data_IF_726289339527
#
_entry.id   IF_726289339527
#
_cell.length_a   1.000
_cell.length_b   1.000
_cell.length_c   1.000
_cell.angle_alpha   90.00
_cell.angle_beta   90.00
_cell.angle_gamma   90.00
#
_symmetry.space_group_name_H-M   'P 1'
#
loop_
_entity.id
_entity.type
_entity.pdbx_description
1 polymer ?
#
# COMPACT_ATOMS: atom_id res chain seq x y z
N UNK A 1 -30.98 18.74 7.83
CA UNK A 1 -29.80 19.40 7.31
C UNK A 1 -29.00 18.75 8.31
N UNK A 2 -27.66 18.36 7.72
CA UNK A 2 -26.58 18.18 8.57
C UNK A 2 -25.39 18.91 7.55
N UNK A 3 -24.78 19.57 8.50
CA UNK A 3 -23.63 19.99 7.83
C UNK A 3 -22.56 20.32 8.37
N UNK A 4 -21.32 20.40 8.12
CA UNK A 4 -19.96 20.62 8.53
C UNK A 4 -19.34 21.64 8.56
N UNK A 5 -19.19 22.01 10.06
CA UNK A 5 -18.52 23.61 10.27
C UNK A 5 -17.19 23.50 10.50
N UNK A 6 -16.34 24.18 9.38
CA UNK A 6 -14.85 23.73 9.97
C UNK A 6 -14.47 25.86 10.00
N UNK A 7 -14.43 26.37 11.44
CA UNK A 7 -13.73 27.73 11.85
C UNK A 7 -14.91 28.22 11.37
N UNK A 8 -15.16 29.64 10.45
CA UNK A 8 -16.32 30.16 9.88
C UNK A 8 -16.86 29.71 8.48
N UNK A 9 -16.56 28.80 8.16
CA UNK A 9 -17.08 28.13 7.02
C UNK A 9 -18.30 27.16 7.08
N UNK A 10 -19.21 27.23 6.90
CA UNK A 10 -20.54 25.90 6.91
C UNK A 10 -20.42 25.27 5.98
N UNK A 11 -20.43 24.16 5.52
CA UNK A 11 -20.21 23.61 4.37
C UNK A 11 -22.06 22.70 4.38
N UNK A 12 -22.60 22.51 3.79
CA UNK A 12 -23.99 21.38 3.76
C UNK A 12 -23.37 20.02 3.42
N UNK A 13 -23.99 19.09 4.24
CA UNK A 13 -23.58 17.78 4.15
C UNK A 13 -24.60 16.89 3.07
N UNK A 14 -25.50 16.88 3.80
CA UNK A 14 -27.44 16.32 3.08
C UNK A 14 -28.02 17.25 3.49
N UNK A 15 -29.03 16.97 3.02
CA UNK A 15 -30.25 17.09 3.16
C UNK A 15 -31.43 16.10 2.91
N UNK A 16 -32.32 16.55 3.71
CA UNK A 16 -33.84 15.38 3.39
C UNK A 16 -34.57 16.09 2.58
N UNK A 17 -35.18 14.94 1.31
CA UNK A 17 -36.15 15.82 0.27
C UNK A 17 -37.02 14.74 0.18
N UNK A 18 -37.59 14.81 0.46
CA UNK A 18 -39.32 13.17 -0.09
C UNK A 18 -38.92 11.81 1.10
N UNK A 19 -38.17 12.06 2.36
CA UNK A 19 -38.04 11.26 2.90
C UNK A 19 -36.89 10.82 2.61
N UNK A 20 -35.35 11.01 1.68
CA UNK A 20 -34.63 10.55 1.26
C UNK A 20 -33.53 11.56 1.59
N UNK A 21 -32.18 11.06 2.06
CA UNK A 21 -30.76 11.60 2.03
C UNK A 21 -30.58 12.05 0.90
N UNK A 22 -30.40 13.15 0.58
CA UNK A 22 -29.90 14.17 -0.94
C UNK A 22 -28.85 14.69 -0.16
N UNK A 23 -27.51 14.25 -0.70
CA UNK A 23 -26.23 14.49 -0.22
C UNK A 23 -25.52 16.01 -0.98
N UNK A 24 -25.35 16.85 -0.29
CA UNK A 24 -25.20 18.20 -1.33
C UNK A 24 -23.99 18.31 -1.99
N UNK A 25 -23.28 17.07 -1.48
CA UNK A 25 -21.61 17.00 -2.58
C UNK A 25 -21.42 16.98 -4.24
N UNK A 26 -21.17 18.04 -4.69
CA UNK A 26 -21.73 18.24 -6.37
C UNK A 26 -20.28 17.81 -6.93
N UNK A 27 -19.31 17.81 -5.87
CA UNK A 27 -17.96 17.19 -6.53
C UNK A 27 -17.41 15.93 -5.76
N UNK A 28 -18.32 15.04 -5.84
CA UNK A 28 -17.96 13.62 -6.17
C UNK A 28 -16.54 13.41 -7.05
N UNK A 29 -15.50 13.50 -5.92
CA UNK A 29 -14.10 13.12 -6.71
C UNK A 29 -14.47 11.74 -7.48
N UNK A 30 -13.31 11.75 -9.05
CA UNK A 30 -13.86 10.04 -9.49
C UNK A 30 -13.28 9.20 -8.41
N UNK A 31 -14.24 8.25 -8.02
CA UNK A 31 -13.79 7.03 -7.31
C UNK A 31 -14.11 6.01 -8.25
N UNK A 32 -13.09 5.19 -8.67
CA UNK A 32 -13.09 3.39 -9.34
C UNK A 32 -13.31 2.52 -8.36
N UNK A 33 -14.45 1.82 -8.46
CA UNK A 33 -14.23 0.80 -7.63
C UNK A 33 -13.52 -0.88 -8.99
N UNK A 34 -12.51 -1.24 -7.88
CA UNK A 34 -12.11 -2.68 -8.61
C UNK A 34 -12.99 -3.92 -8.12
N UNK A 35 -13.81 -4.49 -8.40
CA UNK A 35 -14.67 -5.40 -8.52
C UNK A 35 -13.56 -6.83 -8.03
N UNK A 36 -13.70 -7.38 -6.77
CA UNK A 36 -12.80 -8.40 -6.47
C UNK A 36 -13.75 -9.67 -5.64
N UNK A 37 -13.48 -10.47 -5.27
CA UNK A 37 -14.10 -11.78 -4.67
C UNK A 37 -14.65 -11.31 -3.22
N UNK A 38 -13.61 -10.75 -2.47
CA UNK A 38 -14.00 -9.84 -1.52
C UNK A 38 -14.61 -9.26 -1.23
N UNK A 39 -15.47 -8.09 -2.24
CA UNK A 39 -15.80 -6.99 -2.17
C UNK A 39 -15.19 -5.65 -3.07
N UNK A 40 -15.55 -4.59 -3.29
CA UNK A 40 -15.14 -3.83 -3.78
C UNK A 40 -14.65 -2.91 -3.31
N UNK A 41 -12.59 -2.60 -3.75
CA UNK A 41 -11.59 -1.85 -4.31
C UNK A 41 -12.10 -0.26 -4.42
N UNK A 42 -11.47 0.42 -3.88
CA UNK A 42 -11.84 1.83 -4.15
C UNK A 42 -10.39 2.57 -4.56
N UNK A 43 -10.60 3.15 -5.59
CA UNK A 43 -9.15 3.99 -6.11
C UNK A 43 -9.88 5.54 -5.86
N UNK A 44 -9.51 6.06 -5.25
CA UNK A 44 -10.21 8.06 -4.96
C UNK A 44 -9.40 8.17 -3.60
N UNK A 45 -9.94 9.91 -3.92
CA UNK A 45 -8.94 10.34 -2.56
C UNK A 45 -10.03 10.09 -1.82
N UNK A 46 -9.42 10.62 -0.29
CA UNK A 46 -9.90 10.68 1.05
C UNK A 46 -9.35 11.39 2.20
N UNK A 47 -9.80 11.70 3.34
CA UNK A 47 -8.91 13.22 4.31
C UNK A 47 -7.91 11.88 4.40
N UNK A 48 -6.81 12.99 4.84
CA UNK A 48 -5.99 12.27 5.76
C UNK A 48 -5.63 13.21 7.02
N UNK A 49 -5.75 12.76 7.98
CA UNK A 49 -5.70 12.85 9.64
C UNK A 49 -4.41 12.87 9.61
N UNK A 50 -3.33 14.18 10.42
CA UNK A 50 -2.47 14.30 11.11
C UNK A 50 -2.93 14.04 12.58
N UNK A 51 -1.67 14.11 13.42
CA UNK A 51 -2.34 13.15 14.67
C UNK A 51 -3.05 14.49 15.66
N UNK A 52 -2.15 15.37 14.99
CA UNK A 52 -2.63 17.21 15.97
C UNK A 52 -3.00 18.12 14.45
N UNK A 53 -3.22 17.83 13.58
CA UNK A 53 -3.18 18.59 12.73
C UNK A 53 -4.76 18.35 11.50
N UNK A 54 -5.74 19.71 11.66
CA UNK A 54 -6.31 19.51 10.50
C UNK A 54 -6.37 19.04 9.45
N UNK A 55 -7.78 17.92 9.21
CA UNK A 55 -7.79 16.96 8.27
C UNK A 55 -7.59 18.07 6.59
N UNK A 56 -6.72 17.35 6.12
CA UNK A 56 -6.36 17.96 4.55
C UNK A 56 -7.13 16.70 3.91
N UNK A 57 -7.88 17.59 2.55
CA UNK A 57 -8.15 17.03 1.32
C UNK A 57 -6.78 16.86 1.01
N UNK A 58 -6.75 15.26 0.02
CA UNK A 58 -5.59 14.42 -1.21
C UNK A 58 -6.25 15.25 -2.15
N UNK A 59 -5.29 15.95 -2.65
CA UNK A 59 -5.26 16.66 -4.64
C UNK A 59 -6.43 15.60 -4.51
N UNK A 60 -7.01 15.84 -5.81
CA UNK A 60 -8.41 15.09 -6.56
C UNK A 60 -7.29 14.22 -7.87
N UNK A 61 -7.32 12.95 -7.48
CA UNK A 61 -6.81 11.40 -8.21
C UNK A 61 -7.56 11.99 -10.06
N UNK A 62 -6.12 12.01 -10.27
CA UNK A 62 -6.39 12.11 -12.31
C UNK A 62 -6.99 10.60 -12.52
N UNK A 63 -7.18 10.86 -13.65
CA UNK A 63 -7.44 9.71 -14.53
C UNK A 63 -6.41 8.91 -14.56
N UNK A 64 -5.37 9.03 -15.23
CA UNK A 64 -3.59 8.57 -15.40
C UNK A 64 -3.68 7.88 -14.10
N UNK A 65 -3.46 8.45 -12.86
CA UNK A 65 -3.28 7.84 -11.68
C UNK A 65 -3.95 6.55 -11.23
N UNK A 66 -5.35 6.72 -11.74
CA UNK A 66 -6.41 5.66 -11.69
C UNK A 66 -5.89 4.38 -12.47
N UNK A 67 -5.70 4.83 -13.90
CA UNK A 67 -5.29 3.72 -14.95
C UNK A 67 -4.11 2.82 -14.42
N UNK A 68 -3.22 3.70 -13.70
CA UNK A 68 -1.87 2.74 -13.59
C UNK A 68 -1.57 2.42 -12.33
N UNK A 69 -3.04 2.37 -11.56
CA UNK A 69 -3.08 1.74 -10.07
C UNK A 69 -3.72 0.43 -10.63
N UNK A 70 -4.49 0.74 -11.26
CA UNK A 70 -5.43 -0.26 -11.98
C UNK A 70 -4.65 -1.69 -12.98
N UNK A 71 -3.90 -0.69 -13.48
CA UNK A 71 -2.58 -1.88 -14.20
C UNK A 71 -1.66 -2.52 -13.70
N UNK A 72 -1.64 -1.79 -12.52
CA UNK A 72 -0.48 -2.16 -11.39
C UNK A 72 -1.44 -3.55 -10.80
N UNK A 73 -2.87 -3.23 -10.64
CA UNK A 73 -3.33 -4.31 -9.64
C UNK A 73 -3.69 -5.51 -10.01
N UNK A 74 -4.04 -5.38 -11.89
CA UNK A 74 -4.41 -6.21 -13.01
C UNK A 74 -2.86 -7.00 -12.58
N UNK A 75 -2.21 -6.50 -13.10
CA UNK A 75 -0.37 -7.83 -13.10
C UNK A 75 -0.26 -8.36 -11.93
N UNK A 76 -0.65 -7.76 -10.95
CA UNK A 76 -0.42 -7.96 -9.55
C UNK A 76 -1.57 -10.05 -9.87
N UNK A 77 -2.89 -9.51 -10.14
CA UNK A 77 -3.86 -10.09 -9.99
C UNK A 77 -3.41 -11.57 -11.43
N UNK A 78 -2.45 -10.96 -12.08
CA UNK A 78 -2.52 -12.28 -13.23
C UNK A 78 -0.88 -13.05 -12.49
N UNK A 79 0.36 -12.35 -12.08
CA UNK A 79 1.45 -12.54 -11.58
C UNK A 79 1.19 -13.51 -10.33
N UNK A 80 0.76 -13.35 -9.48
CA UNK A 80 0.27 -13.17 -8.00
C UNK A 80 -0.96 -14.13 -7.46
N UNK A 81 -1.76 -14.69 -8.47
CA UNK A 81 -3.26 -14.52 -7.66
C UNK A 81 -3.34 -14.58 -6.48
N UNK A 82 -2.75 -15.60 -5.50
CA UNK A 82 -2.97 -15.55 -4.03
C UNK A 82 -2.68 -14.34 -3.45
N UNK A 83 -1.43 -13.66 -3.82
CA UNK A 83 -1.28 -12.21 -3.37
C UNK A 83 -1.98 -11.53 -3.60
N UNK A 84 -2.74 -11.43 -4.77
CA UNK A 84 -3.81 -10.50 -4.67
C UNK A 84 -5.01 -10.61 -4.16
N UNK A 85 -5.49 -11.72 -3.68
CA UNK A 85 -6.89 -12.08 -3.19
C UNK A 85 -6.18 -11.52 -1.63
N UNK A 86 -5.11 -11.77 -1.02
CA UNK A 86 -4.64 -10.63 0.16
C UNK A 86 -4.87 -9.93 0.08
N UNK A 87 -4.37 -8.98 -0.80
CA UNK A 87 -4.21 -7.79 -1.34
C UNK A 87 -5.87 -7.22 -1.40
N UNK A 88 -6.68 -7.77 -2.24
CA UNK A 88 -7.76 -7.70 -2.17
C UNK A 88 -8.83 -7.39 -0.55
N UNK A 89 -8.44 -8.85 -0.04
CA UNK A 89 -9.01 -8.99 0.90
C UNK A 89 -8.45 -7.65 2.44
N UNK A 90 -7.72 -7.48 2.18
CA UNK A 90 -7.16 -6.07 3.25
C UNK A 90 -6.87 -4.83 3.04
N UNK A 91 -7.19 -4.30 1.50
CA UNK A 91 -7.34 -3.05 0.70
C UNK A 91 -8.77 -2.82 0.75
N UNK A 92 -9.57 -1.97 1.65
CA UNK A 92 -10.87 -1.24 0.76
C UNK A 92 -10.55 -0.04 0.13
N UNK A 93 -9.68 0.78 0.01
CA UNK A 93 -9.14 1.75 -0.59
C UNK A 93 -7.71 1.80 -0.82
N UNK A 94 -7.58 2.40 -1.90
CA UNK A 94 -6.11 3.13 -2.31
C UNK A 94 -6.56 4.71 -2.84
N UNK A 95 -5.45 5.62 -1.85
CA UNK A 95 -5.44 6.86 -2.35
C UNK A 95 -4.46 6.95 -3.00
N UNK A 96 -4.17 7.71 -4.07
CA UNK A 96 -3.23 7.78 -4.88
C UNK A 96 -2.82 9.45 -4.58
N UNK A 97 -1.28 9.50 -4.61
CA UNK A 97 -0.89 10.89 -4.29
C UNK A 97 -0.32 11.49 -5.25
N UNK A 98 0.76 12.74 -5.41
CA UNK A 98 1.07 12.96 -6.16
C UNK A 98 1.98 13.83 -5.59
N UNK A 99 3.35 13.31 -5.00
CA UNK A 99 3.72 14.68 -3.84
C UNK A 99 5.34 14.40 -3.95
N UNK A 100 6.55 15.27 -4.26
CA UNK A 100 7.81 15.02 -4.14
C UNK A 100 8.17 14.71 -2.80
N UNK A 101 9.33 13.60 -2.65
CA UNK A 101 9.64 13.07 -1.35
C UNK A 101 9.16 12.47 -0.59
N UNK A 102 7.64 11.85 -0.83
CA UNK A 102 7.35 11.25 0.02
C UNK A 102 6.84 10.08 -0.76
N UNK A 103 7.10 8.79 -0.18
CA UNK A 103 6.89 7.64 -0.49
C UNK A 103 6.07 7.21 0.07
N UNK A 104 4.87 6.29 -0.45
CA UNK A 104 3.56 5.99 0.01
C UNK A 104 3.53 4.83 1.09
N UNK A 105 2.56 5.12 2.32
CA UNK A 105 2.28 4.71 3.47
C UNK A 105 0.77 3.96 3.50
N UNK A 106 0.79 3.81 4.40
CA UNK A 106 0.05 2.95 4.97
C UNK A 106 -0.41 3.45 7.11
N UNK A 107 -1.50 3.45 7.25
CA UNK A 107 -1.52 3.64 8.92
C UNK A 107 -2.13 2.65 9.62
N UNK A 108 -1.52 1.90 10.84
CA UNK A 108 -2.07 1.19 11.70
C UNK A 108 -3.37 1.22 12.12
N UNK A 109 -3.90 2.62 12.25
CA UNK A 109 -4.88 2.44 12.70
C UNK A 109 -6.08 3.17 11.29
N UNK A 110 -5.84 3.01 10.82
CA UNK A 110 -6.88 2.97 9.60
C UNK A 110 -6.42 2.19 8.68
N UNK A 111 -7.11 0.56 8.72
CA UNK A 111 -6.91 -0.63 8.34
C UNK A 111 -7.13 -0.62 6.99
N UNK A 112 -6.83 -1.16 5.82
CA UNK A 112 -7.40 -1.23 4.26
C UNK A 112 -7.18 0.23 3.53
N UNK A 113 -6.56 1.13 4.22
CA UNK A 113 -6.66 2.11 3.28
C UNK A 113 -4.87 2.50 3.05
N UNK A 114 -4.34 2.52 1.95
CA UNK A 114 -2.96 2.72 1.05
C UNK A 114 -3.18 3.64 0.56
N UNK A 115 -2.09 4.60 0.83
CA UNK A 115 -1.51 5.74 -0.06
C UNK A 115 -0.77 5.64 -0.64
N UNK A 116 -0.91 5.87 -2.23
CA UNK A 116 0.12 4.85 -2.98
C UNK A 116 0.36 5.98 -3.80
N UNK A 117 1.76 7.24 -3.90
CA UNK A 117 2.20 8.36 -4.51
C UNK A 117 2.99 7.74 -6.19
N UNK A 118 2.23 8.10 -6.77
CA UNK A 118 2.34 8.46 -8.37
C UNK A 118 3.51 8.65 -8.63
N UNK A 119 4.39 10.17 -7.57
CA UNK A 119 5.22 11.10 -8.17
C UNK A 119 6.51 10.00 -8.77
N UNK A 120 7.17 10.12 -10.06
CA UNK A 120 8.47 10.18 -9.79
C UNK A 120 8.31 8.14 -9.92
N UNK A 121 7.40 7.54 -9.81
CA UNK A 121 7.43 5.91 -9.89
C UNK A 121 6.71 5.47 -11.45
N UNK A 122 7.52 4.21 -11.46
CA UNK A 122 6.75 3.73 -13.04
C UNK A 122 6.17 2.86 -12.73
N UNK A 123 5.78 1.89 -13.20
CA UNK A 123 4.82 0.49 -13.03
C UNK A 123 5.41 -0.18 -12.46
N UNK A 124 6.17 -0.76 -12.37
CA UNK A 124 6.75 -1.82 -11.69
C UNK A 124 7.09 -1.28 -9.81
N UNK A 125 7.83 0.43 -9.80
CA UNK A 125 7.45 0.71 -8.30
C UNK A 125 5.99 0.67 -8.05
N UNK A 126 5.02 0.79 -8.61
CA UNK A 126 3.75 0.85 -8.58
C UNK A 126 3.24 -0.30 -7.89
N UNK A 127 3.20 -1.43 -8.54
CA UNK A 127 3.09 -2.72 -8.47
C UNK A 127 4.30 -3.24 -6.93
N UNK A 128 5.22 -2.86 -6.47
CA UNK A 128 5.78 -3.08 -5.22
C UNK A 128 5.03 -2.21 -4.34
N UNK A 129 4.88 -1.47 -4.11
CA UNK A 129 4.40 0.01 -3.08
C UNK A 129 2.91 -0.76 -3.18
N UNK A 130 2.42 -0.85 -3.85
CA UNK A 130 0.80 -2.38 -3.59
C UNK A 130 0.89 -3.18 -2.33
N UNK A 131 1.57 -3.86 -3.13
CA UNK A 131 1.95 -4.98 -2.25
C UNK A 131 2.76 -4.40 -1.01
N UNK A 132 4.31 -3.57 -0.72
CA UNK A 132 4.11 -3.34 0.28
C UNK A 132 3.38 -2.68 1.64
N UNK A 133 2.63 -1.57 1.03
CA UNK A 133 1.06 -1.23 1.83
C UNK A 133 0.49 -2.23 2.60
N UNK A 134 0.25 -3.62 1.71
CA UNK A 134 -1.05 -4.11 2.31
C UNK A 134 0.17 -5.34 3.26
N UNK A 135 0.82 -6.02 2.72
CA UNK A 135 2.05 -6.24 3.95
C UNK A 135 2.30 -5.58 5.44
N UNK A 136 1.98 -4.22 5.07
CA UNK A 136 2.09 -3.58 6.62
C UNK A 136 0.06 -4.03 7.43
N UNK A 137 -0.55 -3.81 6.23
CA UNK A 137 -1.87 -3.86 7.14
C UNK A 137 -2.39 -5.70 7.44
N UNK A 138 -1.47 -6.53 6.84
CA UNK A 138 -1.47 -7.97 6.99
C UNK A 138 -1.29 -8.01 8.22
N UNK A 139 0.25 -7.20 8.64
CA UNK A 139 1.28 -7.77 9.36
C UNK A 139 0.59 -7.14 10.90
N UNK A 140 0.02 -6.22 10.85
CA UNK A 140 -0.26 -5.41 11.98
C UNK A 140 -2.34 -5.71 12.09
N UNK A 141 -2.73 -6.42 11.56
CA UNK A 141 -3.67 -7.65 11.59
C UNK A 141 -2.98 -8.89 12.56
N UNK A 142 -2.05 -9.46 11.97
CA UNK A 142 -1.71 -10.41 12.61
C UNK A 142 -0.96 -10.08 14.42
N UNK A 143 -0.61 -8.37 14.16
CA UNK A 143 -0.38 -8.48 15.81
C UNK A 143 -1.63 -7.95 16.59
N UNK A 144 -2.28 -7.96 15.90
CA UNK A 144 -3.67 -7.44 16.78
C UNK A 144 -4.20 -8.98 17.56
N UNK A 145 -3.94 -9.96 16.90
CA UNK A 145 -4.25 -10.99 17.36
C UNK A 145 -3.32 -11.71 18.12
N UNK A 146 -1.90 -11.71 17.84
CA UNK A 146 -1.11 -12.29 18.56
C UNK A 146 -0.29 -11.27 19.68
N UNK A 147 0.16 -11.22 20.47
CA UNK A 147 1.68 -10.41 21.02
C UNK A 147 3.01 -11.27 20.48
N UNK A 148 3.59 -11.11 19.50
CA UNK A 148 4.95 -11.50 18.72
C UNK A 148 6.32 -11.09 19.48
N UNK A 149 5.49 -9.88 20.30
CA UNK A 149 7.15 -9.36 20.75
C UNK A 149 6.78 -9.03 22.49
N UNK A 150 7.52 -8.80 23.42
CA UNK A 150 7.60 -7.99 24.58
C UNK A 150 8.20 -6.83 24.69
N UNK A 151 8.41 -6.02 25.87
CA UNK A 151 9.32 -4.93 26.18
C UNK A 151 9.30 -3.52 25.67
N UNK A 152 9.94 -2.34 25.86
CA UNK A 152 9.51 -1.29 25.26
C UNK A 152 9.67 -1.40 23.44
N UNK A 153 8.67 -0.90 23.08
CA UNK A 153 8.33 -0.70 21.93
C UNK A 153 9.05 0.48 20.96
N UNK A 154 9.47 1.29 21.72
CA UNK A 154 10.63 2.49 21.46
C UNK A 154 11.54 2.67 21.16
N UNK A 155 12.29 1.20 21.92
CA UNK A 155 13.81 1.10 22.39
C UNK A 155 14.40 1.08 20.95
N UNK A 156 15.19 1.82 20.04
CA UNK A 156 16.05 1.90 19.05
C UNK A 156 17.41 1.17 18.95
N UNK A 157 17.66 -0.22 19.09
CA UNK A 157 18.67 -0.72 19.70
C UNK A 157 19.30 -1.78 18.23
N UNK A 158 18.39 -1.81 17.30
CA UNK A 158 18.64 -2.85 16.10
C UNK A 158 19.10 -2.04 14.66
N UNK A 159 19.91 -2.06 13.93
CA UNK A 159 20.40 -1.21 12.88
C UNK A 159 20.02 -2.11 11.72
N UNK A 160 18.84 -0.79 10.69
CA UNK A 160 18.21 -0.79 9.81
C UNK A 160 19.03 -0.44 8.38
N UNK A 161 19.97 -1.46 7.45
CA UNK A 161 20.77 -1.09 6.85
C UNK A 161 19.67 -0.59 5.94
N UNK A 162 18.74 -0.33 4.83
CA UNK A 162 17.94 -0.30 3.98
C UNK A 162 17.52 1.73 4.81
N UNK A 163 17.41 1.52 6.26
CA UNK A 163 16.95 3.51 6.75
C UNK A 163 18.12 3.65 7.11
N UNK A 164 19.91 3.10 7.25
CA UNK A 164 20.62 3.88 7.67
C UNK A 164 20.42 4.51 9.09
N UNK A 165 19.82 3.80 10.32
CA UNK A 165 19.39 3.86 11.66
C UNK A 165 18.90 2.98 12.38
N UNK A 166 19.43 3.32 13.64
CA UNK A 166 18.94 2.26 14.86
C UNK A 166 16.90 2.72 14.81
N UNK A 167 16.34 1.12 14.84
CA UNK A 167 15.00 0.88 15.08
C UNK A 167 14.67 0.36 16.06
N UNK A 168 13.21 0.16 16.30
CA UNK A 168 12.86 -0.78 17.49
C UNK A 168 12.53 -2.11 16.43
N UNK A 169 12.40 -3.38 17.58
CA UNK A 169 12.35 -4.43 17.14
C UNK A 169 11.08 -4.93 16.34
N UNK A 170 9.92 -3.96 16.44
CA UNK A 170 8.80 -3.84 15.83
C UNK A 170 8.93 -3.41 14.07
N UNK A 171 9.84 -2.95 13.54
CA UNK A 171 10.26 -1.90 12.87
C UNK A 171 10.96 -2.80 12.31
N UNK A 172 11.86 -3.71 12.87
CA UNK A 172 12.57 -5.01 12.01
C UNK A 172 11.46 -6.03 11.67
N UNK A 173 10.37 -6.41 12.56
CA UNK A 173 9.64 -7.32 12.51
C UNK A 173 8.94 -6.97 11.16
N UNK A 174 8.28 -5.44 11.13
CA UNK A 174 7.76 -4.70 9.97
C UNK A 174 8.58 -5.27 8.25
N UNK A 175 9.54 -4.53 8.68
CA UNK A 175 11.11 -5.02 7.85
C UNK A 175 10.74 -6.49 7.32
N UNK A 176 11.22 -7.27 8.06
CA UNK A 176 11.06 -8.85 7.68
C UNK A 176 9.95 -9.07 6.85
N UNK A 177 8.60 -8.79 6.99
CA UNK A 177 7.26 -9.31 6.82
C UNK A 177 7.12 -8.52 5.43
N UNK A 178 7.61 -7.38 5.40
CA UNK A 178 7.18 -6.36 3.82
C UNK A 178 8.29 -7.00 2.89
N UNK A 179 9.69 -7.21 3.06
CA UNK A 179 10.76 -7.48 2.27
C UNK A 179 10.16 -8.80 1.64
N UNK A 180 9.67 -9.88 2.71
CA UNK A 180 9.50 -11.92 2.32
C UNK A 180 8.31 -11.03 1.11
N UNK A 181 7.05 -10.15 1.50
CA UNK A 181 6.11 -10.23 0.68
C UNK A 181 7.10 -9.45 -0.79
N UNK A 182 7.47 -8.79 -1.24
CA UNK A 182 8.62 -8.03 -1.85
C UNK A 182 9.15 -9.14 -2.69
N UNK A 183 9.96 -10.05 -1.80
CA UNK A 183 10.63 -11.03 -2.51
C UNK A 183 9.89 -12.11 -2.95
N UNK A 184 8.71 -12.52 -2.69
CA UNK A 184 7.71 -13.28 -3.05
C UNK A 184 7.02 -12.72 -4.73
N UNK A 185 6.75 -11.35 -4.39
CA UNK A 185 5.76 -10.41 -5.54
C UNK A 185 7.41 -10.75 -6.50
N UNK A 186 8.63 -10.82 -6.68
CA UNK A 186 9.47 -10.18 -7.59
C UNK A 186 9.50 -11.51 -7.99
N UNK A 187 9.72 -12.55 -7.39
CA UNK A 187 9.51 -13.79 -7.85
C UNK A 187 8.92 -14.88 -8.73
N UNK A 188 7.31 -13.82 -8.39
CA UNK A 188 6.36 -14.41 -9.17
C UNK A 188 5.81 -13.47 -10.60
N UNK A 189 7.06 -12.04 -10.67
CA UNK A 189 6.64 -11.60 -11.64
C UNK A 189 7.70 -11.94 -13.05
N UNK A 190 9.07 -12.45 -12.16
CA UNK A 190 9.87 -12.97 -13.01
C UNK A 190 9.31 -14.41 -13.67
N UNK A 191 8.98 -15.40 -13.02
CA UNK A 191 8.19 -16.53 -13.52
C UNK A 191 7.41 -16.36 -14.48
N UNK A 192 5.98 -15.35 -14.06
CA UNK A 192 5.08 -14.91 -14.88
C UNK A 192 5.84 -13.97 -16.16
N UNK A 193 6.67 -13.30 -16.18
CA UNK A 193 7.28 -12.78 -17.67
C UNK A 193 8.22 -13.91 -18.69
N UNK A 194 8.77 -15.04 -17.39
CA UNK A 194 9.60 -16.10 -18.01
C UNK A 194 9.13 -17.03 -18.98
N UNK A 195 7.80 -17.04 -18.30
CA UNK A 195 6.32 -18.05 -18.72
C UNK A 195 6.10 -18.20 -20.67
N UNK A 196 5.59 -19.30 -21.05
CA UNK A 196 5.56 -19.47 -22.17
C UNK A 196 4.16 -17.64 -22.59
N UNK A 197 4.49 -17.73 -23.32
CA UNK A 197 3.35 -16.10 -23.82
C UNK A 197 4.18 -14.61 -23.20
N UNK A 198 4.75 -14.60 -21.94
CA UNK A 198 5.42 -14.10 -21.20
C UNK A 198 5.72 -12.55 -21.79
N UNK A 199 7.13 -12.78 -22.07
CA UNK A 199 7.32 -11.38 -23.21
C UNK A 199 6.49 -10.81 -23.77
N UNK A 200 5.36 -11.17 -24.00
CA UNK A 200 4.34 -10.81 -24.77
C UNK A 200 3.25 -9.54 -23.67
N UNK A 201 3.03 -11.02 -22.39
CA UNK A 201 1.95 -9.95 -21.75
C UNK A 201 3.37 -8.68 -20.94
N UNK A 202 4.44 -9.28 -20.98
CA UNK A 202 5.19 -7.94 -19.84
C UNK A 202 5.27 -6.80 -20.71
N UNK A 203 5.02 -6.98 -22.07
CA UNK A 203 5.59 -5.63 -22.81
C UNK A 203 4.22 -5.07 -22.65
N UNK A 204 2.97 -5.99 -23.11
CA UNK A 204 1.81 -5.26 -22.82
C UNK A 204 0.94 -4.63 -21.46
N UNK A 205 1.90 -5.36 -20.34
CA UNK A 205 1.62 -4.55 -18.94
C UNK A 205 2.34 -3.51 -19.16
N UNK A 206 3.10 -2.85 -20.00
CA UNK A 206 4.07 -1.39 -19.81
C UNK A 206 5.34 -1.85 -19.05
N UNK A 207 5.57 -2.95 -19.33
CA UNK A 207 7.34 -2.94 -18.68
C UNK A 207 7.82 -3.35 -20.27
N UNK A 208 9.31 -2.86 -19.54
CA UNK A 208 10.21 -3.30 -20.24
C UNK A 208 11.70 -4.39 -19.81
N UNK A 209 12.18 -4.59 -20.83
CA UNK A 209 13.23 -5.62 -20.35
C UNK A 209 14.53 -5.15 -18.83
N UNK A 210 14.48 -3.88 -19.34
CA UNK A 210 14.98 -3.25 -17.91
C UNK A 210 14.50 -3.70 -16.79
N UNK A 211 13.03 -3.22 -16.98
CA UNK A 211 12.18 -3.76 -15.47
C UNK A 211 12.20 -5.27 -15.16
N UNK A 212 12.07 -6.09 -15.89
CA UNK A 212 12.51 -7.02 -15.47
C UNK A 212 13.78 -7.97 -15.20
N UNK A 213 15.36 -7.12 -15.46
CA UNK A 213 16.30 -6.85 -14.90
C UNK A 213 16.45 -6.59 -13.49
N UNK A 214 15.72 -5.68 -13.13
CA UNK A 214 15.36 -4.96 -12.23
C UNK A 214 14.55 -5.69 -11.23
N UNK A 215 13.18 -6.34 -11.67
CA UNK A 215 12.37 -7.37 -10.80
C UNK A 215 13.04 -8.74 -10.36
N UNK A 216 14.04 -8.96 -10.94
CA UNK A 216 15.17 -10.05 -10.49
C UNK A 216 16.24 -9.39 -9.62
N UNK A 217 16.57 -8.40 -10.11
CA UNK A 217 17.66 -8.16 -8.48
C UNK A 217 16.81 -7.71 -7.40
N UNK A 218 16.08 -6.85 -7.39
CA UNK A 218 15.06 -6.18 -6.68
C UNK A 218 14.76 -8.02 -5.36
N UNK A 219 14.44 -8.75 -6.07
CA UNK A 219 14.08 -10.23 -5.66
C UNK A 219 15.22 -10.68 -4.80
N UNK A 220 16.35 -10.32 -5.30
CA UNK A 220 18.02 -10.59 -4.31
C UNK A 220 17.81 -9.80 -3.38
N UNK A 221 17.54 -8.59 -3.44
CA UNK A 221 17.96 -7.61 -2.19
C UNK A 221 16.84 -7.49 -1.55
N UNK A 222 15.98 -8.02 -1.45
CA UNK A 222 14.31 -8.62 -0.62
C UNK A 222 14.69 -9.23 -0.08
N UNK A 223 15.32 -10.14 -0.36
CA UNK A 223 15.88 -11.68 0.25
C UNK A 223 16.98 -11.59 1.16
N UNK A 224 18.28 -10.63 0.77
CA UNK A 224 19.33 -10.02 1.72
C UNK A 224 18.79 -9.44 2.86
N UNK A 225 17.83 -8.49 2.22
CA UNK A 225 16.81 -7.85 4.16
C UNK A 225 16.18 -8.60 4.58
N UNK A 226 15.54 -9.60 3.90
CA UNK A 226 14.78 -10.60 5.11
C UNK A 226 15.87 -11.58 5.55
N UNK A 227 17.25 -11.68 5.25
CA UNK A 227 18.10 -12.45 6.39
C UNK A 227 19.01 -11.75 6.95
N UNK A 228 19.35 -10.28 6.82
CA UNK A 228 19.30 -9.37 8.21
C UNK A 228 18.64 -9.47 9.30
N UNK A 229 17.19 -8.77 8.75
CA UNK A 229 16.29 -8.85 9.77
C UNK A 229 15.64 -9.97 11.09
N UNK A 230 15.90 -11.53 9.90
CA UNK A 230 16.23 -12.73 10.83
C UNK A 230 16.81 -12.80 12.19
N UNK A 231 18.47 -12.41 11.62
CA UNK A 231 19.32 -12.34 12.38
C UNK A 231 18.59 -11.70 13.84
N UNK A 232 18.80 -10.11 13.41
CA UNK A 232 17.94 -9.61 14.28
C UNK A 232 16.91 -9.94 15.42
N UNK A 233 15.95 -10.42 14.35
CA UNK A 233 15.08 -11.22 15.61
C UNK A 233 14.79 -12.41 16.23
N UNK A 234 16.15 -13.42 15.84
CA UNK A 234 16.72 -14.27 16.38
C UNK A 234 17.21 -14.00 17.72
N UNK A 235 18.30 -13.04 17.45
CA UNK A 235 18.97 -12.35 18.58
C UNK A 235 18.15 -11.58 19.69
N UNK A 236 16.93 -11.03 19.32
CA UNK A 236 15.34 -10.74 20.30
C UNK A 236 14.96 -11.82 20.23
N UNK A 237 14.98 -13.00 20.45
CA UNK A 237 14.76 -13.67 21.10
C UNK A 237 14.99 -14.82 22.30
N UNK A 238 16.17 -14.05 22.47
CA UNK A 238 17.02 -14.77 23.11
C UNK A 238 17.45 -14.00 24.51
N UNK A 239 16.80 -12.99 24.20
CA UNK A 239 17.43 -11.44 25.03
C UNK A 239 15.65 -10.99 25.42
#
# INVERSE_FOLDING_TARGET
ELSLKIGRTVTPLCTMRGGRLAWSWTHRPPVVAMETRSGAVTVGPTLVYGRDRQPKTVAATSADQVKRITQAWTIIQEAWPEGHEVLALLTSRIVPLKAKGVVSFSYRHRPGLSFINCFDRDNLDLIDDLIHENSHHHLNLLLRKQILYHGDRNQQIFYSPWRRSLRPLRGILHAAFTFTMGAMLFERLSTWASGPGGSARWKRAGLTQRDLQRARFRCLEEVESVRYSIQDLEYASWH
#
